data_IF_229907865464
#
_entry.id   IF_229907865464
#
_cell.length_a   1.000
_cell.length_b   1.000
_cell.length_c   1.000
_cell.angle_alpha   90.00
_cell.angle_beta   90.00
_cell.angle_gamma   90.00
#
_symmetry.space_group_name_H-M   'P 1'
#
loop_
_entity.id
_entity.type
_entity.pdbx_description
1 polymer ?
#
# COMPACT_ATOMS: atom_id res chain seq x y z
N UNK A 1 1.30 7.78 19.19
CA UNK A 1 1.46 7.04 17.71
C UNK A 1 3.37 7.23 18.25
N UNK A 2 4.31 6.82 18.16
CA UNK A 2 5.79 6.92 18.04
C UNK A 2 5.62 7.11 16.47
N UNK A 3 5.76 8.62 16.25
CA UNK A 3 6.91 8.58 15.08
C UNK A 3 7.73 7.71 14.44
N UNK A 4 7.74 6.83 13.93
CA UNK A 4 8.76 5.78 12.71
C UNK A 4 9.69 7.03 12.83
N UNK A 5 11.18 6.31 12.55
CA UNK A 5 11.73 7.23 11.39
C UNK A 5 11.55 7.15 10.04
N UNK A 6 11.86 7.71 9.08
CA UNK A 6 11.99 7.42 7.64
C UNK A 6 12.66 6.40 7.19
N UNK A 7 13.30 6.02 7.48
CA UNK A 7 14.35 4.77 7.24
C UNK A 7 13.69 3.61 8.04
N UNK A 8 13.00 3.39 8.99
CA UNK A 8 12.30 2.32 9.64
C UNK A 8 11.14 2.04 9.14
N UNK A 9 10.36 2.93 8.45
CA UNK A 9 9.03 2.60 7.41
C UNK A 9 9.62 2.30 5.91
N UNK A 10 10.17 3.06 5.67
CA UNK A 10 10.95 2.05 4.39
C UNK A 10 11.49 0.82 4.12
N UNK A 11 12.06 0.63 5.58
CA UNK A 11 12.57 -1.21 5.99
C UNK A 11 11.47 -2.02 6.20
N UNK A 12 10.32 -1.21 6.64
CA UNK A 12 9.05 -1.92 6.83
C UNK A 12 8.39 -2.73 5.16
N UNK A 13 8.45 -1.33 4.63
CA UNK A 13 8.04 -1.68 3.47
C UNK A 13 8.78 -2.67 2.65
N UNK A 14 10.11 -2.58 2.39
CA UNK A 14 11.12 -3.60 2.31
C UNK A 14 10.70 -5.18 2.37
N UNK A 15 10.74 -5.02 3.96
CA UNK A 15 10.29 -6.75 4.37
C UNK A 15 9.08 -7.30 4.06
N UNK A 16 7.87 -5.93 4.13
CA UNK A 16 6.72 -6.42 3.02
C UNK A 16 6.59 -6.77 1.54
N UNK A 17 7.44 -6.22 1.20
CA UNK A 17 7.65 -6.54 -0.35
C UNK A 17 8.51 -7.88 -0.45
N UNK A 18 9.71 -8.16 0.45
CA UNK A 18 10.25 -9.74 0.80
C UNK A 18 9.20 -10.34 0.76
N UNK A 19 8.60 -10.52 1.91
CA UNK A 19 7.46 -11.30 2.56
C UNK A 19 6.50 -11.80 1.54
N UNK A 20 5.69 -10.96 0.65
CA UNK A 20 4.83 -11.04 -0.54
C UNK A 20 5.36 -11.86 -1.45
N UNK A 21 6.85 -11.80 -1.97
CA UNK A 21 7.49 -12.73 -3.17
C UNK A 21 7.37 -14.27 -2.10
N UNK A 22 8.43 -14.09 -0.96
CA UNK A 22 8.20 -15.22 -0.46
C UNK A 22 7.34 -16.41 0.20
N UNK A 23 5.79 -15.38 -0.26
CA UNK A 23 4.75 -16.32 -0.20
C UNK A 23 4.17 -16.71 -1.49
N UNK A 24 4.94 -15.96 -2.73
CA UNK A 24 3.96 -15.98 -4.03
C UNK A 24 3.15 -17.26 -4.53
N UNK A 25 4.30 -18.60 -4.25
CA UNK A 25 2.89 -19.73 -4.51
C UNK A 25 2.13 -19.55 -3.26
N UNK A 26 2.13 -19.87 -2.22
CA UNK A 26 1.23 -19.59 -1.23
C UNK A 26 -0.24 -18.93 -1.63
N UNK A 27 0.20 -17.29 -2.15
CA UNK A 27 -0.66 -16.19 -2.66
C UNK A 27 -1.48 -16.76 -4.00
N UNK A 28 -0.64 -17.38 -4.90
CA UNK A 28 -1.57 -18.03 -5.75
C UNK A 28 -2.33 -19.01 -5.86
N UNK A 29 -1.53 -20.54 -5.02
CA UNK A 29 -2.60 -21.25 -4.19
C UNK A 29 -3.86 -21.05 -4.07
N UNK A 30 -3.88 -20.50 -3.14
CA UNK A 30 -4.70 -20.00 -2.41
C UNK A 30 -5.90 -18.93 -3.50
N UNK A 31 -5.12 -17.88 -4.58
CA UNK A 31 -6.27 -17.46 -5.28
C UNK A 31 -6.63 -18.03 -6.38
N UNK A 32 -6.60 -19.76 -6.75
CA UNK A 32 -7.11 -20.99 -7.48
C UNK A 32 -8.37 -21.05 -7.05
N UNK A 33 -8.56 -21.40 -5.67
CA UNK A 33 -9.81 -21.58 -4.69
C UNK A 33 -10.72 -20.90 -5.08
N UNK A 34 -10.32 -19.17 -4.76
CA UNK A 34 -11.10 -17.80 -4.61
C UNK A 34 -11.74 -17.91 -6.06
N UNK A 35 -10.79 -18.14 -7.56
CA UNK A 35 -11.28 -18.25 -8.82
C UNK A 35 -12.42 -18.99 -8.82
N UNK A 36 -12.35 -20.43 -8.61
CA UNK A 36 -13.17 -21.26 -8.98
C UNK A 36 -14.34 -20.97 -8.36
N UNK A 37 -14.56 -20.40 -6.76
CA UNK A 37 -15.86 -19.77 -6.22
C UNK A 37 -16.21 -19.24 -7.01
N UNK A 38 -15.67 -17.86 -7.48
CA UNK A 38 -16.00 -16.80 -8.44
C UNK A 38 -16.46 -17.49 -9.53
N UNK A 39 -16.20 -18.10 -10.17
CA UNK A 39 -16.74 -19.04 -11.70
C UNK A 39 -17.93 -19.51 -10.86
N UNK A 40 -18.26 -20.34 -9.91
CA UNK A 40 -19.16 -21.04 -9.48
C UNK A 40 -20.76 -20.07 -8.86
N UNK A 41 -19.70 -19.12 -8.58
CA UNK A 41 -21.25 -17.74 -8.33
C UNK A 41 -21.60 -16.98 -9.59
N UNK A 42 -21.12 -17.39 -10.95
CA UNK A 42 -21.08 -16.86 -11.66
C UNK A 42 -20.75 -15.59 -12.22
N UNK A 43 -19.81 -15.07 -11.75
CA UNK A 43 -19.15 -13.77 -11.33
C UNK A 43 -18.95 -13.59 -12.99
N UNK A 44 -19.14 -12.17 -13.61
CA UNK A 44 -18.43 -11.69 -15.21
C UNK A 44 -17.22 -12.22 -15.16
N UNK A 45 -16.33 -11.92 -16.45
CA UNK A 45 -15.13 -12.25 -16.99
C UNK A 45 -14.18 -10.82 -16.39
N UNK A 46 -14.95 -9.55 -16.70
CA UNK A 46 -13.92 -8.74 -15.77
C UNK A 46 -13.83 -8.30 -14.34
N UNK A 47 -14.49 -8.88 -13.29
CA UNK A 47 -14.49 -9.55 -12.27
C UNK A 47 -13.31 -10.49 -12.20
N UNK A 48 -13.71 -11.71 -12.77
CA UNK A 48 -12.26 -12.71 -12.42
C UNK A 48 -10.71 -12.71 -13.11
N UNK A 49 -11.27 -11.43 -13.85
CA UNK A 49 -9.79 -10.93 -14.43
C UNK A 49 -9.44 -9.85 -13.36
N UNK A 50 -9.95 -9.13 -12.85
CA UNK A 50 -9.82 -8.06 -11.25
C UNK A 50 -9.22 -9.13 -10.08
N UNK A 51 -9.87 -10.40 -10.17
CA UNK A 51 -9.42 -11.26 -8.60
C UNK A 51 -8.47 -11.79 -9.24
N UNK A 52 -8.16 -12.68 -10.44
CA UNK A 52 -7.02 -13.64 -10.78
C UNK A 52 -5.26 -12.84 -10.22
N UNK A 53 -5.00 -13.55 -9.66
CA UNK A 53 -3.08 -13.07 -9.36
C UNK A 53 -2.62 -14.17 -10.12
N UNK A 54 -1.58 -13.69 -11.04
CA UNK A 54 -0.86 -14.51 -11.44
C UNK A 54 1.03 -14.10 -11.09
N UNK A 55 1.57 -14.94 -10.96
CA UNK A 55 3.31 -14.74 -10.70
C UNK A 55 3.62 -13.37 -11.02
N UNK A 56 3.35 -12.39 -12.23
CA UNK A 56 3.85 -11.30 -12.52
C UNK A 56 2.93 -10.20 -11.94
N UNK A 57 1.71 -10.50 -11.40
CA UNK A 57 0.71 -9.93 -10.83
C UNK A 57 1.26 -9.81 -9.23
N UNK A 58 1.66 -10.80 -8.71
CA UNK A 58 2.58 -10.69 -6.90
C UNK A 58 3.91 -9.91 -7.35
N UNK A 59 4.39 -10.06 -8.57
CA UNK A 59 5.66 -9.38 -8.45
C UNK A 59 5.47 -8.26 -8.70
N UNK A 60 4.53 -7.35 -9.11
CA UNK A 60 4.16 -6.24 -9.42
C UNK A 60 3.58 -5.75 -8.55
N UNK A 61 2.83 -6.19 -7.15
CA UNK A 61 3.00 -6.09 -5.88
C UNK A 61 3.47 -5.81 -5.17
N UNK A 62 4.70 -6.69 -5.11
CA UNK A 62 5.72 -6.34 -4.61
C UNK A 62 6.84 -4.83 -4.95
N UNK A 63 6.55 -4.83 -6.04
CA UNK A 63 7.50 -3.95 -6.98
C UNK A 63 6.98 -2.60 -6.16
N UNK A 64 5.51 -2.46 -6.18
CA UNK A 64 4.28 -1.32 -5.69
C UNK A 64 5.00 -0.82 -4.39
N UNK A 65 5.36 -1.74 -3.37
CA UNK A 65 5.59 -1.35 -2.39
C UNK A 65 6.66 -1.10 -2.03
N UNK A 66 7.96 -1.71 -2.92
CA UNK A 66 9.29 -0.96 -2.91
C UNK A 66 9.68 0.57 -3.80
N UNK A 67 8.55 0.59 -4.47
CA UNK A 67 8.36 2.06 -4.95
C UNK A 67 8.00 3.00 -4.12
N UNK A 68 6.83 2.70 -3.02
CA UNK A 68 6.29 3.47 -1.75
C UNK A 68 8.02 3.64 -1.08
N UNK A 69 8.19 2.49 -0.77
CA UNK A 69 9.80 2.37 0.37
C UNK A 69 10.70 3.33 -0.35
N UNK A 70 10.60 3.83 -1.28
CA UNK A 70 11.49 4.43 -2.07
C UNK A 70 11.39 6.33 -2.44
N UNK A 71 10.00 6.50 -1.66
CA UNK A 71 9.31 8.07 -1.71
C UNK A 71 9.96 8.60 -0.59
N UNK A 72 10.32 9.94 -0.65
CA UNK A 72 10.85 11.06 0.50
C UNK A 72 9.45 10.51 1.58
N UNK A 73 9.73 10.30 2.76
CA UNK A 73 8.57 10.80 3.89
C UNK A 73 8.28 11.99 4.13
N UNK A 74 6.90 12.33 3.96
CA UNK A 74 6.65 13.78 4.30
C UNK A 74 5.82 14.14 5.34
N UNK A 75 6.24 13.75 6.25
CA UNK A 75 5.82 13.58 7.80
C UNK A 75 6.58 14.90 8.32
N UNK A 76 6.47 15.75 8.71
CA UNK A 76 7.06 16.77 9.20
C UNK A 76 7.51 17.91 8.10
N UNK A 77 7.73 17.78 6.89
CA UNK A 77 7.77 18.67 5.43
C UNK A 77 7.11 19.84 6.01
N UNK A 78 7.76 21.31 5.94
CA UNK A 78 7.06 22.47 5.64
C UNK A 78 6.63 22.88 4.39
N UNK A 79 5.77 22.86 3.87
CA UNK A 79 5.06 23.43 2.41
C UNK A 79 5.00 24.44 2.56
N UNK A 80 4.75 25.26 3.69
CA UNK A 80 4.76 26.95 3.25
C UNK A 80 5.00 27.78 4.89
N UNK A 81 6.06 29.00 4.64
CA UNK A 81 6.30 29.49 5.56
C UNK A 81 5.83 30.85 5.65
N UNK A 82 5.28 31.72 6.62
CA UNK A 82 5.19 33.15 6.34
C UNK A 82 5.26 33.70 7.95
N UNK A 83 5.68 35.20 7.75
CA UNK A 83 5.73 35.73 9.07
C UNK A 83 4.19 36.97 8.80
N UNK A 84 3.68 36.83 9.77
CA UNK A 84 2.55 38.75 9.92
C UNK A 84 3.56 39.50 10.07
N UNK A 85 2.71 40.81 9.53
CA UNK A 85 3.01 42.33 10.31
C UNK A 85 3.49 42.03 11.90
N UNK A 86 2.50 41.82 13.03
CA UNK A 86 2.97 41.27 14.19
C UNK A 86 4.49 40.54 14.49
N UNK A 87 4.98 39.84 13.38
CA UNK A 87 6.09 39.40 13.93
C UNK A 87 6.19 37.72 14.38
N UNK A 88 4.61 37.07 14.28
CA UNK A 88 4.18 36.06 14.05
C UNK A 88 4.74 34.92 12.68
N UNK A 89 5.39 34.37 12.94
CA UNK A 89 6.00 33.30 12.17
C UNK A 89 4.60 31.88 12.01
N UNK A 90 4.42 32.00 11.20
CA UNK A 90 2.89 30.54 10.74
C UNK A 90 3.99 29.74 9.81
N UNK A 91 3.70 28.26 9.80
CA UNK A 91 4.32 27.21 9.58
C UNK A 91 3.17 26.44 9.30
N UNK A 92 3.43 25.62 7.90
CA UNK A 92 2.49 24.52 7.67
C UNK A 92 2.61 23.86 7.05
N UNK A 93 2.69 22.69 8.68
CA UNK A 93 3.56 21.10 8.05
C UNK A 93 2.65 20.01 7.86
N UNK A 94 3.36 19.22 7.50
CA UNK A 94 2.65 17.62 7.22
C UNK A 94 2.54 17.28 8.49
N UNK A 95 1.65 16.48 8.93
CA UNK A 95 1.39 15.69 10.16
C UNK A 95 0.81 14.16 9.69
N UNK A 96 1.43 12.89 10.41
CA UNK A 96 0.44 11.74 10.32
C UNK A 96 -0.74 12.29 10.26
N UNK A 97 -2.01 10.92 9.45
CA UNK A 97 -3.01 11.24 9.08
C UNK A 97 -4.14 10.23 10.14
N UNK A 98 -3.20 9.46 10.88
CA UNK A 98 -3.52 8.70 12.05
C UNK A 98 -3.56 7.21 11.17
N UNK A 99 -4.79 6.44 11.73
CA UNK A 99 -5.41 5.12 11.50
C UNK A 99 -6.38 5.51 10.46
N UNK A 100 -5.82 4.50 9.78
CA UNK A 100 -6.97 4.82 8.29
C UNK A 100 -7.59 3.27 8.07
N UNK A 101 -9.15 3.33 8.40
CA UNK A 101 -9.91 1.93 7.88
C UNK A 101 -9.83 1.87 6.33
N UNK A 102 -9.64 0.67 5.72
CA UNK A 102 -9.82 0.73 4.39
C UNK A 102 -10.40 -0.13 4.31
N UNK A 103 -11.91 -0.72 3.44
CA UNK A 103 -12.89 -1.51 3.01
C UNK A 103 -12.67 -1.58 1.51
N UNK A 104 -12.01 -2.75 0.73
CA UNK A 104 -12.36 -3.36 -0.59
C UNK A 104 -12.83 -4.43 -0.64
N UNK A 105 -13.24 -4.60 -2.35
CA UNK A 105 -13.79 -6.04 -2.62
C UNK A 105 -13.06 -6.48 -3.45
N UNK A 106 -12.68 -7.68 -3.98
CA UNK A 106 -12.63 -8.43 -5.39
C UNK A 106 -11.18 -8.11 -6.33
N UNK A 107 -10.16 -7.84 -5.26
CA UNK A 107 -9.13 -6.92 -5.74
C UNK A 107 -8.01 -7.67 -4.82
N UNK A 108 -7.24 -8.47 -5.85
CA UNK A 108 -5.98 -8.87 -4.34
C UNK A 108 -4.87 -8.19 -4.34
N UNK A 109 -4.53 -7.42 -5.40
CA UNK A 109 -3.31 -6.05 -5.32
C UNK A 109 -3.85 -5.03 -4.18
N UNK A 110 -5.15 -4.57 -4.23
CA UNK A 110 -5.38 -3.54 -3.32
C UNK A 110 -4.71 -4.11 -1.61
N UNK A 111 -4.95 -5.22 -1.34
CA UNK A 111 -3.92 -5.25 0.00
C UNK A 111 -3.00 -4.82 0.27
N UNK A 112 -2.02 -5.07 -0.42
CA UNK A 112 -0.51 -4.75 -0.86
C UNK A 112 -0.84 -3.13 -1.24
N UNK A 113 -1.59 -2.65 -2.08
CA UNK A 113 -1.71 -1.29 -1.78
C UNK A 113 -2.12 -0.31 -0.97
N UNK A 114 -3.19 -0.52 -0.29
CA UNK A 114 -3.69 -0.32 0.79
C UNK A 114 -2.36 -0.73 1.82
N UNK A 115 -1.77 -1.28 2.13
CA UNK A 115 -0.73 -1.39 3.38
C UNK A 115 0.46 -0.50 2.94
N UNK A 116 0.90 -0.02 2.27
CA UNK A 116 1.99 0.77 1.52
C UNK A 116 1.95 1.97 2.14
#
# INVERSE_FOLDING_TARGET
MLALEPEEKAQALRLMAAGVRNAAEKIIRENVLDMEEARKSGRNSAFLDRLLLTPDRVEHMACGIEQVAALPDPVGECIREWTRPNGLRIRQVRVPLGVIGFIYESRGTVTCDAAA
#
